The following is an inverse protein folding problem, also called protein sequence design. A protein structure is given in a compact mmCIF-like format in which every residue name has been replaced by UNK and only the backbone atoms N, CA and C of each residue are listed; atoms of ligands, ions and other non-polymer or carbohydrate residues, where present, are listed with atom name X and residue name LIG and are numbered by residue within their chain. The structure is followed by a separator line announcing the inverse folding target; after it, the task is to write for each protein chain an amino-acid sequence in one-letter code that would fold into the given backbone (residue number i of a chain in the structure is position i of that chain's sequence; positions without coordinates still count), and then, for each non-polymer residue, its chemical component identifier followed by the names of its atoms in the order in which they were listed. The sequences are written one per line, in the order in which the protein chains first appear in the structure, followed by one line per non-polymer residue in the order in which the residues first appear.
data_IF_427088698300
#
_entry.id   IF_427088698300
#
_cell.length_a   1.000
_cell.length_b   1.000
_cell.length_c   1.000
_cell.angle_alpha   90.00
_cell.angle_beta   90.00
_cell.angle_gamma   90.00
#
_symmetry.space_group_name_H-M   'P 1'
#
loop_
_entity.id
_entity.type
_entity.pdbx_description
1 polymer ?
#
# COMPACT_ATOMS: atom_id res chain seq x y z
N UNK A 1 -12.21 9.72 -0.10
CA UNK A 1 -13.25 9.36 1.39
C UNK A 1 -13.23 8.14 1.63
N UNK A 2 -14.47 7.24 0.99
CA UNK A 2 -14.41 5.37 1.95
C UNK A 2 -13.92 4.28 1.32
N UNK A 3 -12.93 4.71 0.38
CA UNK A 3 -12.21 3.55 -0.10
C UNK A 3 -11.23 3.35 0.51
N UNK A 4 -10.45 4.56 1.18
CA UNK A 4 -8.79 4.47 1.69
C UNK A 4 -9.32 4.30 3.05
N UNK A 5 -10.27 3.99 3.52
CA UNK A 5 -10.41 3.80 4.86
C UNK A 5 -10.92 2.44 5.09
N UNK A 6 -11.33 1.64 3.12
CA UNK A 6 -11.58 0.19 3.34
C UNK A 6 -10.34 -0.19 3.06
N UNK A 7 -9.05 -0.08 2.75
CA UNK A 7 -8.22 -0.49 2.35
C UNK A 7 -6.93 -0.51 3.79
N UNK A 8 -7.11 0.77 4.38
CA UNK A 8 -6.42 0.98 5.61
C UNK A 8 -7.44 -0.08 6.66
N UNK A 9 -8.63 -0.46 5.87
CA UNK A 9 -9.31 -1.40 6.94
C UNK A 9 -9.04 -3.26 7.13
N UNK A 10 -7.77 -3.35 6.34
CA UNK A 10 -7.50 -4.64 6.37
C UNK A 10 -6.25 -5.14 7.80
N UNK A 11 -5.32 -4.33 7.70
CA UNK A 11 -4.85 -3.61 9.00
C UNK A 11 -5.60 -3.17 10.16
N UNK A 12 -6.21 -2.65 9.54
CA UNK A 12 -7.14 -1.60 11.23
C UNK A 12 -8.56 -1.80 10.71
N UNK A 13 -8.92 -2.84 10.32
CA UNK A 13 -10.15 -2.71 10.31
C UNK A 13 -10.87 -2.90 11.65
N UNK A 14 -12.41 -1.61 11.42
CA UNK A 14 -13.41 -2.15 12.91
C UNK A 14 -13.83 -3.46 12.39
N UNK A 15 -14.13 -4.69 13.55
CA UNK A 15 -15.17 -6.07 13.60
C UNK A 15 -16.29 -5.60 12.21
N UNK A 16 -16.24 -6.87 11.45
CA UNK A 16 -17.75 -6.08 10.92
C UNK A 16 -19.23 -6.55 11.90
N UNK A 17 -19.42 -5.33 12.16
CA UNK A 17 -20.88 -5.01 13.30
C UNK A 17 -20.80 -4.22 14.58
N UNK A 18 -19.22 -3.44 14.66
CA UNK A 18 -19.33 -2.43 16.06
C UNK A 18 -19.89 -0.79 15.04
N UNK A 19 -20.66 -0.48 15.51
CA UNK A 19 -20.97 1.28 15.07
C UNK A 19 -19.76 2.08 15.53
N UNK A 20 -19.57 2.99 14.51
CA UNK A 20 -18.47 4.11 14.39
C UNK A 20 -18.02 4.44 15.15
N UNK A 21 -18.00 4.32 16.81
CA UNK A 21 -17.16 4.52 18.00
C UNK A 21 -16.23 3.86 18.49
N UNK A 22 -15.86 2.75 17.47
CA UNK A 22 -14.53 2.16 18.05
C UNK A 22 -13.75 2.27 16.89
N UNK A 23 -12.89 3.24 16.81
CA UNK A 23 -12.24 3.65 16.27
C UNK A 23 -10.36 3.43 16.45
N UNK A 24 -9.57 2.49 15.74
CA UNK A 24 -8.44 2.31 16.23
C UNK A 24 -7.59 3.41 16.61
N UNK A 25 -7.08 3.06 17.64
CA UNK A 25 -6.14 4.83 17.88
C UNK A 25 -5.37 5.47 16.57
N UNK A 26 -5.32 4.65 16.15
CA UNK A 26 -4.23 5.15 14.98
C UNK A 26 -5.22 5.66 13.98
N UNK A 27 -6.72 5.49 13.85
CA UNK A 27 -7.47 6.17 12.81
C UNK A 27 -7.44 7.61 13.75
N UNK A 28 -7.44 7.68 14.76
CA UNK A 28 -7.96 9.16 15.45
C UNK A 28 -6.40 10.08 15.00
N UNK A 29 -5.21 9.84 15.26
CA UNK A 29 -3.94 10.26 14.56
C UNK A 29 -3.73 10.59 13.32
N UNK A 30 -4.25 9.78 12.31
CA UNK A 30 -4.01 9.93 11.13
C UNK A 30 -5.22 10.90 10.20
N UNK A 31 -6.40 11.66 11.00
CA UNK A 31 -6.76 12.42 10.45
C UNK A 31 -6.60 14.09 10.25
N UNK A 32 -6.40 14.52 8.92
CA UNK A 32 -6.39 15.65 9.21
C UNK A 32 -7.71 16.66 9.39
N UNK A 33 -7.65 17.75 10.06
CA UNK A 33 -9.01 18.47 10.62
C UNK A 33 -9.51 19.10 9.23
N UNK A 34 -10.64 18.63 8.90
CA UNK A 34 -11.31 19.30 8.02
C UNK A 34 -12.52 19.71 8.54
N UNK A 35 -13.08 20.76 8.36
CA UNK A 35 -13.73 21.77 9.21
C UNK A 35 -15.09 21.09 9.63
N UNK A 36 -15.31 20.15 8.76
CA UNK A 36 -16.96 19.01 9.23
C UNK A 36 -16.40 17.66 10.18
N UNK A 37 -15.30 17.75 11.03
CA UNK A 37 -15.09 16.38 11.44
C UNK A 37 -14.79 17.46 13.07
N UNK A 38 -14.73 18.70 13.77
CA UNK A 38 -14.62 19.15 14.83
C UNK A 38 -15.11 18.57 15.96
N UNK A 39 -16.44 16.96 15.67
CA UNK A 39 -17.24 16.93 16.57
C UNK A 39 -16.69 15.42 16.96
N UNK A 40 -14.83 14.83 16.77
CA UNK A 40 -14.80 13.81 16.50
C UNK A 40 -13.58 14.01 17.67
N UNK A 41 -12.63 15.12 18.00
CA UNK A 41 -11.77 15.40 18.83
C UNK A 41 -11.58 14.80 20.06
N UNK A 42 -12.71 14.44 20.90
CA UNK A 42 -12.93 14.00 22.18
C UNK A 42 -13.53 12.71 22.42
N UNK A 43 -13.12 11.42 21.84
CA UNK A 43 -13.81 10.19 21.99
C UNK A 43 -13.12 9.95 23.79
N UNK A 44 -13.91 9.78 24.36
CA UNK A 44 -13.65 8.94 25.87
C UNK A 44 -12.23 7.95 26.07
N UNK A 45 -11.16 8.09 26.82
CA UNK A 45 -10.23 6.92 26.92
C UNK A 45 -11.02 5.61 27.22
N UNK A 46 -13.07 5.35 27.55
CA UNK A 46 -13.11 4.26 27.73
C UNK A 46 -13.42 3.61 26.66
N UNK A 47 -13.62 4.62 25.40
CA UNK A 47 -13.70 3.82 24.08
C UNK A 47 -12.91 3.27 23.08
N UNK A 48 -11.32 3.78 23.60
CA UNK A 48 -10.03 3.50 23.08
C UNK A 48 -10.02 2.15 23.71
N UNK A 49 -10.04 1.62 24.99
CA UNK A 49 -9.96 0.36 26.05
C UNK A 49 -10.06 -0.69 24.95
N UNK A 50 -11.62 -0.61 24.47
CA UNK A 50 -11.61 -2.06 23.66
C UNK A 50 -10.55 -2.17 22.33
N UNK A 51 -10.62 -0.58 21.53
CA UNK A 51 -9.82 -0.62 20.97
C UNK A 51 -8.42 -1.26 20.80
N UNK A 52 -7.70 -0.61 21.68
CA UNK A 52 -5.98 -0.93 22.22
C UNK A 52 -5.91 -2.48 22.53
N UNK A 53 -7.15 -3.23 23.42
CA UNK A 53 -7.26 -4.33 23.81
C UNK A 53 -7.46 -5.34 22.47
N UNK A 54 -8.16 -5.16 21.40
CA UNK A 54 -8.07 -5.56 20.19
C UNK A 54 -7.00 -5.30 18.88
N UNK A 55 -6.30 -4.33 19.01
CA UNK A 55 -4.96 -4.15 18.49
C UNK A 55 -3.83 -4.84 18.97
N UNK A 56 -4.05 -5.02 20.44
CA UNK A 56 -2.61 -5.65 20.94
C UNK A 56 -2.88 -7.39 20.65
N UNK A 57 -4.24 -7.68 20.87
CA UNK A 57 -4.74 -9.19 20.60
C UNK A 57 -3.97 -9.57 19.12
N UNK A 58 -4.72 -8.74 18.27
CA UNK A 58 -4.37 -8.96 16.38
C UNK A 58 -2.71 -8.91 16.59
N UNK A 59 -2.19 -7.94 17.06
CA UNK A 59 -0.22 -7.53 17.11
C UNK A 59 0.30 -9.16 17.87
N UNK A 60 -0.39 -9.64 18.71
CA UNK A 60 0.02 -10.58 19.89
C UNK A 60 -0.04 -11.60 18.89
N UNK A 61 -0.95 -11.96 18.00
CA UNK A 61 -2.22 -13.27 17.41
C UNK A 61 -0.82 -13.31 16.30
N UNK A 62 -0.59 -11.86 15.27
CA UNK A 62 0.36 -11.89 14.45
C UNK A 62 1.99 -12.16 14.71
N UNK A 63 2.40 -11.97 15.69
CA UNK A 63 3.83 -12.30 16.17
C UNK A 63 3.67 -13.67 16.87
N UNK A 64 2.78 -14.30 17.04
CA UNK A 64 2.89 -15.91 17.97
C UNK A 64 2.93 -16.04 16.59
N UNK A 65 2.17 -16.20 15.39
CA UNK A 65 2.46 -16.51 14.42
C UNK A 65 3.89 -16.80 13.31
N UNK A 66 4.16 -15.67 13.37
CA UNK A 66 5.62 -15.05 12.97
C UNK A 66 6.74 -15.66 13.74
N UNK A 67 6.41 -16.32 14.98
CA UNK A 67 7.47 -16.72 16.05
C UNK A 67 7.35 -18.57 15.23
N UNK A 68 6.24 -19.07 14.90
CA UNK A 68 6.51 -20.38 14.22
C UNK A 68 7.05 -20.24 12.73
N UNK A 69 7.70 -19.06 12.33
CA UNK A 69 8.03 -19.44 10.96
C UNK A 69 9.87 -18.98 11.53
N UNK A 70 10.55 -18.54 10.62
CA UNK A 70 12.22 -18.22 11.02
C UNK A 70 12.58 -17.10 11.53
N UNK A 71 13.85 -17.11 12.27
CA UNK A 71 14.21 -15.86 13.00
C UNK A 71 14.45 -14.81 11.92
N UNK A 72 14.48 -14.68 10.86
CA UNK A 72 14.59 -13.52 9.81
C UNK A 72 13.52 -13.27 9.74
N UNK A 73 12.18 -14.05 9.40
CA UNK A 73 10.78 -13.24 9.15
C UNK A 73 10.20 -12.67 10.69
N UNK A 74 10.45 -12.88 11.11
CA UNK A 74 10.27 -12.55 12.77
C UNK A 74 11.19 -11.07 13.60
N UNK A 75 12.77 -10.97 12.85
CA UNK A 75 13.05 -10.02 12.97
C UNK A 75 12.26 -9.08 12.47
N UNK A 76 12.41 -9.21 10.44
CA UNK A 76 11.90 -7.89 9.90
C UNK A 76 10.21 -7.88 10.15
N UNK A 77 9.45 -8.97 10.67
CA UNK A 77 8.25 -8.56 11.15
C UNK A 77 8.11 -7.62 12.66
N UNK A 78 9.26 -8.12 13.05
CA UNK A 78 9.07 -6.68 14.31
C UNK A 78 9.34 -5.28 13.79
N UNK A 79 10.62 -5.37 12.80
CA UNK A 79 10.91 -4.13 12.23
C UNK A 79 10.27 -3.39 11.95
N UNK A 80 8.94 -4.26 10.72
CA UNK A 80 7.68 -3.27 10.29
C UNK A 80 6.91 -2.70 10.99
N UNK A 81 7.05 -2.88 12.41
CA UNK A 81 6.08 -2.11 13.42
C UNK A 81 6.62 -0.51 13.81
N UNK A 82 7.87 -0.26 13.75
CA UNK A 82 8.31 1.08 13.84
C UNK A 82 7.54 1.67 12.69
N UNK A 83 7.86 1.42 11.13
CA UNK A 83 7.30 2.09 10.04
C UNK A 83 5.36 2.33 10.02
N UNK A 84 4.75 0.91 10.80
CA UNK A 84 3.49 1.63 10.91
C UNK A 84 3.38 2.29 11.78
N UNK A 85 4.45 2.28 12.63
CA UNK A 85 3.96 3.32 14.02
C UNK A 85 4.26 4.57 13.83
N UNK A 86 4.81 4.87 12.84
CA UNK A 86 5.39 6.72 12.35
C UNK A 86 4.82 6.67 11.05
N UNK A 87 3.81 5.82 10.19
CA UNK A 87 2.74 6.12 9.29
C UNK A 87 1.70 7.17 9.70
N UNK A 88 1.38 7.16 10.71
CA UNK A 88 0.25 8.56 10.86
C UNK A 88 0.55 9.92 11.14
N UNK A 89 2.14 9.50 11.72
CA UNK A 89 2.61 10.60 12.11
C UNK A 89 3.41 11.32 10.24
N UNK A 90 3.52 10.50 9.65
CA UNK A 90 4.14 11.40 8.16
C UNK A 90 3.26 12.06 7.46
N UNK A 91 1.64 11.46 7.63
CA UNK A 91 0.79 12.31 7.13
C UNK A 91 0.82 13.90 7.76
N UNK A 92 1.28 13.90 8.84
CA UNK A 92 1.04 15.31 9.76
C UNK A 92 2.31 16.61 8.52
N UNK A 93 3.24 15.48 7.96
CA UNK A 93 5.08 15.98 8.38
C UNK A 93 5.41 16.27 6.93
N UNK A 94 4.41 15.36 6.06
CA UNK A 94 5.52 15.01 4.65
C UNK A 94 4.11 15.64 3.70
N UNK A 95 4.50 15.74 2.49
CA UNK A 95 3.68 16.01 1.28
C UNK A 95 3.60 14.53 0.21
N UNK A 96 4.40 13.56 0.98
CA UNK A 96 3.99 12.69 0.26
C UNK A 96 4.17 11.46 1.25
N UNK A 97 2.83 11.25 1.84
CA UNK A 97 2.15 9.92 2.93
C UNK A 97 2.43 8.82 2.07
N UNK A 98 2.17 9.02 0.59
CA UNK A 98 2.27 8.10 -0.25
C UNK A 98 3.87 7.06 -0.51
N UNK A 99 4.41 7.90 -0.28
CA UNK A 99 6.11 7.08 -0.64
C UNK A 99 6.31 6.19 1.21
N UNK A 100 5.63 6.55 2.31
CA UNK A 100 5.16 5.75 3.45
C UNK A 100 5.06 4.65 3.48
N UNK A 101 3.62 4.96 2.92
CA UNK A 101 2.49 3.91 2.73
C UNK A 101 3.20 2.94 1.92
N UNK A 102 3.92 3.04 0.58
CA UNK A 102 4.81 2.31 0.22
C UNK A 102 5.83 1.87 0.94
N UNK A 103 6.55 2.07 1.83
CA UNK A 103 7.63 1.37 2.86
C UNK A 103 6.52 0.24 3.45
N UNK A 104 5.26 0.52 3.94
CA UNK A 104 5.21 -0.36 5.03
C UNK A 104 4.30 -0.89 4.11
N UNK A 105 3.63 -0.97 3.26
CA UNK A 105 2.44 -1.93 2.79
C UNK A 105 3.53 -3.15 1.92
N UNK A 106 4.38 -2.69 0.95
CA UNK A 106 5.53 -3.16 0.40
C UNK A 106 6.25 -4.16 1.66
N UNK A 107 7.05 -4.21 2.63
CA UNK A 107 7.70 -4.81 3.60
C UNK A 107 6.82 -6.35 3.88
N UNK A 108 5.61 -6.47 3.34
CA UNK A 108 5.45 -7.99 3.06
C UNK A 108 6.16 -8.93 2.14
N UNK A 109 6.78 -8.06 1.07
CA UNK A 109 7.36 -8.80 -0.01
C UNK A 109 8.63 -9.20 0.39
N UNK A 110 9.46 -8.25 1.45
CA UNK A 110 10.73 -9.10 2.04
C UNK A 110 10.58 -9.96 3.12
N UNK A 111 9.68 -9.87 4.01
CA UNK A 111 9.31 -10.81 4.76
C UNK A 111 8.52 -12.29 4.27
N UNK A 112 7.81 -12.15 3.29
CA UNK A 112 7.61 -13.40 2.62
C UNK A 112 9.01 -13.79 1.74
N UNK A 113 9.73 -13.54 1.38
CA UNK A 113 10.70 -14.42 0.84
C UNK A 113 11.54 -14.55 2.06
N UNK A 114 12.34 -14.17 3.39
CA UNK A 114 12.73 -14.42 4.52
C UNK A 114 11.84 -15.28 5.03
N UNK A 115 10.83 -15.69 4.65
CA UNK A 115 9.83 -16.60 5.86
C UNK A 115 10.28 -17.73 4.77
N UNK A 116 10.44 -18.03 3.45
CA UNK A 116 10.94 -19.23 2.48
C UNK A 116 12.34 -19.91 2.55
N UNK A 117 13.40 -18.35 2.40
CA UNK A 117 14.71 -19.07 2.27
C UNK A 117 15.29 -19.12 3.48
N UNK A 118 14.54 -18.16 5.02
CA UNK A 118 15.77 -17.74 5.87
C UNK A 118 16.60 -16.86 5.84
N UNK A 119 16.60 -15.93 5.05
CA UNK A 119 17.64 -15.28 4.71
C UNK A 119 16.82 -13.71 3.89
N UNK A 120 17.48 -13.14 3.56
CA UNK A 120 16.91 -12.02 2.24
C UNK A 120 18.12 -11.78 0.88
N UNK A 121 18.25 -12.26 0.05
CA UNK A 121 18.57 -12.30 -0.87
C UNK A 121 18.26 -10.62 -1.56
N UNK A 122 19.39 -9.82 -1.12
CA UNK A 122 19.04 -8.42 -1.74
C UNK A 122 18.67 -7.74 -3.07
N UNK A 123 19.75 -9.04 -3.90
CA UNK A 123 19.79 -8.68 -5.68
C UNK A 123 18.16 -8.99 -6.14
N UNK A 124 17.25 -9.90 -5.40
CA UNK A 124 15.79 -10.58 -5.68
C UNK A 124 14.92 -9.34 -4.88
N UNK A 125 15.41 -9.48 -3.55
CA UNK A 125 14.25 -8.36 -3.09
C UNK A 125 14.10 -7.14 -2.80
N UNK A 126 15.81 -6.50 -3.30
CA UNK A 126 15.55 -5.18 -2.93
C UNK A 126 14.65 -4.78 -4.33
N UNK A 127 14.78 -5.35 -5.82
CA UNK A 127 13.88 -4.52 -6.96
C UNK A 127 12.77 -5.00 -6.51
N UNK A 128 12.47 -5.96 -6.19
CA UNK A 128 11.03 -6.73 -5.85
C UNK A 128 9.86 -5.38 -5.10
N UNK A 129 10.68 -5.20 -3.86
CA UNK A 129 10.46 -4.17 -2.87
C UNK A 129 10.14 -2.91 -3.41
N UNK A 130 10.86 -2.21 -3.65
CA UNK A 130 11.36 -1.15 -4.86
C UNK A 130 10.32 -0.80 -6.15
N UNK A 131 9.83 -1.98 -6.97
CA UNK A 131 8.41 -1.96 -7.65
C UNK A 131 7.88 -2.03 -6.93
N UNK A 132 7.38 -2.71 -5.46
CA UNK A 132 6.11 -2.58 -4.98
C UNK A 132 5.92 -1.00 -4.35
N UNK A 133 6.74 -0.59 -4.16
CA UNK A 133 6.81 1.00 -3.57
C UNK A 133 6.46 1.89 -4.90
N UNK A 134 6.86 1.90 -6.32
CA UNK A 134 6.77 2.47 -7.30
C UNK A 134 5.38 2.35 -7.46
N UNK A 135 4.53 1.07 -7.60
CA UNK A 135 3.26 0.68 -7.74
C UNK A 135 2.26 1.17 -6.74
N UNK A 136 2.72 1.18 -5.73
CA UNK A 136 1.79 1.99 -4.44
C UNK A 136 1.38 3.75 -5.00
N UNK A 137 2.97 4.22 -5.34
CA UNK A 137 2.91 6.00 -5.99
C UNK A 137 1.97 5.72 -6.82
N UNK A 138 2.13 4.86 -7.82
CA UNK A 138 1.49 5.06 -8.93
C UNK A 138 -0.13 4.93 -8.45
N UNK A 139 -0.85 4.19 -8.19
CA UNK A 139 -2.77 3.79 -7.67
C UNK A 139 -2.66 4.49 -6.46
N UNK A 140 -1.96 5.38 -5.71
CA UNK A 140 -2.59 6.21 -4.27
C UNK A 140 -2.46 7.09 -4.69
N UNK A 141 -1.48 7.36 -6.11
CA UNK A 141 -1.29 9.04 -6.92
C UNK A 141 -2.58 9.24 -7.61
N UNK A 142 -2.85 8.03 -8.14
CA UNK A 142 -4.61 8.24 -9.10
C UNK A 142 -5.32 8.52 -7.80
N UNK A 143 -5.33 7.79 -6.55
CA UNK A 143 -6.74 8.11 -5.58
C UNK A 143 -6.47 9.14 -5.19
N UNK A 144 -4.90 9.89 -5.07
CA UNK A 144 -5.24 11.43 -4.33
C UNK A 144 -5.01 12.11 -5.18
N UNK A 145 -5.91 11.89 -6.54
CA UNK A 145 -6.79 12.73 -7.42
C UNK A 145 -7.76 13.33 -7.60
N UNK A 146 -8.91 11.99 -6.79
CA UNK A 146 -10.01 12.50 -6.43
C UNK A 146 -10.22 13.66 -5.54
N UNK A 147 -9.77 13.54 -4.31
CA UNK A 147 -9.95 14.79 -3.44
C UNK A 147 -9.24 16.10 -3.46
N UNK A 148 -8.48 15.91 -4.93
CA UNK A 148 -7.40 17.56 -5.18
C UNK A 148 -8.36 18.54 -5.08
N UNK A 149 -9.49 18.57 -5.80
CA UNK A 149 -10.17 19.57 -5.95
C UNK A 149 -10.46 20.34 -4.45
N UNK A 150 -10.97 19.48 -3.36
CA UNK A 150 -11.62 19.29 -1.61
C UNK A 150 -10.29 19.65 -0.99
N UNK A 151 -8.68 19.27 -0.98
CA UNK A 151 -7.70 19.45 -1.03
C UNK A 151 -7.16 20.96 -0.98
N UNK A 152 -7.54 21.66 -2.43
CA UNK A 152 -7.26 23.09 -2.92
C UNK A 152 -8.15 24.32 -1.82
N UNK A 153 -9.01 23.47 -1.63
CA UNK A 153 -9.92 24.56 -0.94
C UNK A 153 -9.68 24.65 0.38
N UNK A 154 -9.22 23.40 0.83
CA UNK A 154 -8.95 22.94 3.11
C UNK A 154 -7.41 23.76 2.64
N UNK A 155 -6.49 23.77 1.79
CA UNK A 155 -5.33 23.85 1.89
C UNK A 155 -4.40 22.83 2.13
N UNK A 156 -5.07 21.67 1.81
CA UNK A 156 -4.00 20.77 2.52
C UNK A 156 -3.20 20.13 1.57
N UNK A 157 -1.81 20.20 2.17
CA UNK A 157 -1.17 19.59 1.03
C UNK A 157 -1.02 17.61 0.67
N UNK A 158 -0.81 18.28 -0.63
CA UNK A 158 -1.09 16.52 -1.24
C UNK A 158 0.08 16.00 -2.12
N UNK A 159 -0.50 14.63 -2.86
CA UNK A 159 0.76 14.63 -3.81
C UNK A 159 0.28 15.34 -4.91
N UNK A 160 -0.75 15.14 -5.14
CA UNK A 160 -1.72 15.26 -6.50
C UNK A 160 -1.45 17.07 -6.77
N UNK A 161 -1.17 18.06 -5.78
CA UNK A 161 -0.62 19.12 -5.68
C UNK A 161 0.68 19.45 -6.25
N UNK A 162 1.29 18.48 -5.34
CA UNK A 162 2.86 18.77 -5.34
C UNK A 162 3.28 18.82 -6.93
N UNK A 163 2.60 17.47 -7.71
CA UNK A 163 2.91 17.16 -8.85
C UNK A 163 2.19 18.14 -9.72
N UNK A 164 1.56 18.71 -9.78
CA UNK A 164 0.92 19.73 -10.65
C UNK A 164 0.34 19.26 -11.55
N UNK A 165 0.45 19.70 -12.57
CA UNK A 165 0.75 18.79 -14.28
C UNK A 165 1.63 18.25 -14.51
N UNK A 166 2.55 17.70 -13.61
CA UNK A 166 3.72 16.81 -14.06
C UNK A 166 3.19 15.30 -13.75
N UNK A 167 2.16 15.42 -13.02
CA UNK A 167 1.51 13.71 -12.21
C UNK A 167 1.22 13.15 -13.49
N UNK A 168 1.11 13.13 -14.62
CA UNK A 168 0.84 12.08 -15.53
C UNK A 168 2.15 11.83 -15.58
N UNK A 169 3.77 12.57 -16.10
CA UNK A 169 4.24 12.06 -15.75
C UNK A 169 5.32 11.07 -15.02
N UNK A 170 5.13 11.71 -13.98
CA UNK A 170 5.94 11.23 -12.73
C UNK A 170 5.25 9.46 -12.62
N UNK A 171 3.93 9.73 -12.60
CA UNK A 171 3.08 8.43 -12.24
C UNK A 171 3.78 7.48 -13.59
N UNK A 172 3.77 7.76 -14.93
CA UNK A 172 4.69 6.82 -15.87
C UNK A 172 5.68 6.57 -15.54
N UNK A 173 7.09 7.50 -14.73
CA UNK A 173 7.82 7.40 -14.25
C UNK A 173 7.85 6.10 -12.94
N UNK A 174 6.99 6.51 -12.52
CA UNK A 174 6.68 5.25 -11.43
C UNK A 174 6.33 3.95 -11.60
N UNK A 175 5.82 4.17 -12.96
CA UNK A 175 4.70 2.25 -13.38
C UNK A 175 5.79 1.91 -14.67
N UNK A 176 6.84 2.49 -14.99
CA UNK A 176 7.56 2.53 -15.80
C UNK A 176 8.77 1.91 -14.69
N UNK A 177 9.40 2.11 -13.68
CA UNK A 177 10.02 1.66 -12.35
C UNK A 177 10.03 0.84 -12.08
N UNK A 178 8.30 0.35 -11.52
CA UNK A 178 7.76 -0.91 -11.15
C UNK A 178 7.90 -1.77 -12.29
N UNK A 179 7.51 -2.06 -13.33
CA UNK A 179 7.71 -3.27 -13.90
C UNK A 179 9.09 -3.30 -14.60
N UNK A 180 10.13 -2.49 -14.44
CA UNK A 180 11.28 -2.75 -14.95
C UNK A 180 11.62 -3.25 -13.36
N UNK A 181 11.67 -2.99 -11.80
CA UNK A 181 11.66 -3.99 -11.09
C UNK A 181 11.12 -5.31 -10.75
N UNK A 182 10.20 -5.35 -11.35
CA UNK A 182 9.70 -6.51 -11.47
C UNK A 182 10.13 -7.35 -11.89
N UNK A 183 10.70 -6.78 -13.42
CA UNK A 183 11.28 -7.63 -14.65
C UNK A 183 12.96 -8.43 -14.16
N UNK A 184 13.38 -7.00 -13.75
CA UNK A 184 14.82 -7.24 -12.88
C UNK A 184 14.78 -8.85 -11.68
N UNK A 185 13.63 -8.92 -10.60
CA UNK A 185 13.46 -9.42 -9.92
C UNK A 185 12.86 -11.31 -10.81
N UNK A 186 12.78 -11.12 -11.82
CA UNK A 186 12.32 -12.39 -12.39
C UNK A 186 13.79 -12.75 -12.67
N UNK A 187 14.16 -11.79 -13.46
CA UNK A 187 15.77 -12.01 -13.76
C UNK A 187 16.33 -12.77 -12.83
N UNK A 188 16.51 -11.77 -12.01
CA UNK A 188 17.44 -12.36 -10.57
C UNK A 188 16.97 -13.77 -10.00
N UNK A 189 15.69 -14.01 -9.90
CA UNK A 189 14.84 -14.77 -8.92
C UNK A 189 15.27 -16.62 -10.51
N UNK A 190 15.76 -16.13 -11.22
CA UNK A 190 15.68 -17.15 -12.27
C UNK A 190 14.41 -17.56 -12.90
N UNK A 191 13.19 -16.89 -13.02
CA UNK A 191 12.27 -17.25 -13.13
C UNK A 191 12.09 -17.30 -15.02
N UNK A 192 11.01 -18.19 -15.63
CA UNK A 192 10.79 -18.34 -16.90
C UNK A 192 9.94 -17.47 -17.96
N UNK A 193 9.36 -17.99 -18.90
CA UNK A 193 8.62 -17.30 -19.42
C UNK A 193 7.23 -16.62 -19.16
N UNK A 194 6.44 -17.52 -18.77
CA UNK A 194 5.17 -16.93 -17.95
C UNK A 194 5.32 -15.61 -17.13
N UNK A 195 6.27 -16.16 -15.97
CA UNK A 195 6.84 -14.83 -15.43
C UNK A 195 6.59 -13.23 -15.85
N UNK A 196 7.30 -13.32 -17.00
CA UNK A 196 7.08 -12.07 -17.71
C UNK A 196 5.99 -11.91 -18.70
N UNK A 197 5.60 -13.18 -18.98
CA UNK A 197 4.01 -12.68 -19.22
C UNK A 197 3.03 -12.11 -18.56
N UNK A 198 3.23 -12.43 -17.41
CA UNK A 198 2.86 -11.82 -16.13
C UNK A 198 2.99 -10.37 -15.91
N UNK A 199 4.56 -10.09 -15.77
CA UNK A 199 4.76 -8.70 -15.65
C UNK A 199 4.75 -7.81 -16.90
N UNK A 200 4.64 -8.11 -18.30
CA UNK A 200 3.94 -7.50 -19.53
C UNK A 200 2.60 -7.26 -19.22
N UNK A 201 1.88 -8.48 -18.92
CA UNK A 201 0.25 -7.82 -19.02
C UNK A 201 0.03 -6.80 -17.59
N UNK A 202 0.84 -6.71 -16.23
CA UNK A 202 0.94 -6.05 -15.47
C UNK A 202 1.01 -4.15 -16.13
N UNK A 203 1.85 -4.53 -16.70
CA UNK A 203 2.75 -3.36 -17.66
C UNK A 203 1.70 -2.46 -18.09
N UNK A 204 0.93 -3.67 -19.19
CA UNK A 204 0.06 -2.77 -20.25
C UNK A 204 -1.15 -2.32 -19.47
N UNK A 205 -1.48 -3.31 -18.51
CA UNK A 205 -2.59 -2.71 -17.62
C UNK A 205 -2.28 -1.28 -17.06
N UNK A 206 -1.11 -1.23 -16.29
CA UNK A 206 -0.69 0.28 -16.06
C UNK A 206 -0.95 1.36 -17.10
N UNK A 207 -0.30 0.88 -17.99
CA UNK A 207 -0.65 1.60 -19.23
C UNK A 207 -1.95 2.13 -20.13
N UNK A 208 -2.43 1.05 -19.93
CA UNK A 208 -3.84 1.59 -20.21
C UNK A 208 -4.47 2.59 -19.17
N UNK A 209 -4.51 2.34 -17.92
CA UNK A 209 -4.56 3.19 -16.44
C UNK A 209 -3.93 4.72 -17.23
N UNK A 210 -2.77 4.88 -16.91
CA UNK A 210 -2.18 5.15 -16.94
C UNK A 210 -2.58 6.67 -18.48
N UNK A 211 -2.88 5.73 -20.13
CA UNK A 211 -3.12 6.45 -20.60
C UNK A 211 -4.69 6.41 -21.00
N UNK A 212 -5.65 5.96 -20.29
CA UNK A 212 -7.06 6.48 -20.04
C UNK A 212 -7.70 7.52 -19.49
N UNK A 213 -6.82 7.31 -17.94
CA UNK A 213 -7.01 7.99 -16.81
C UNK A 213 -7.73 9.23 -16.93
N UNK A 214 -8.80 9.89 -16.59
CA UNK A 214 -9.29 10.92 -16.49
C UNK A 214 -8.91 11.89 -14.86
N UNK A 215 -7.98 12.85 -15.05
CA UNK A 215 -7.66 13.27 -13.37
C UNK A 215 -8.48 14.23 -12.86
N UNK A 216 -9.38 14.52 -13.65
CA UNK A 216 -10.21 15.52 -13.37
C UNK A 216 -11.94 14.65 -13.23
N UNK A 217 -12.25 13.71 -13.31
CA UNK A 217 -13.39 12.53 -13.04
C UNK A 217 -12.56 11.77 -11.83
N UNK A 218 -13.37 12.01 -10.31
CA UNK A 218 -13.55 11.33 -9.41
C UNK A 218 -14.03 10.32 -9.31
N UNK A 219 -15.25 9.90 -10.42
CA UNK A 219 -15.51 8.24 -10.19
C UNK A 219 -14.76 7.39 -11.16
N UNK A 220 -13.81 8.47 -12.24
CA UNK A 220 -12.93 7.44 -13.50
C UNK A 220 -11.49 7.24 -12.44
N UNK A 221 -11.25 7.95 -11.81
CA UNK A 221 -9.95 7.68 -11.28
C UNK A 221 -10.37 6.98 -9.79
N UNK A 222 -11.47 6.48 -8.93
CA UNK A 222 -11.95 5.44 -8.28
C UNK A 222 -12.17 3.94 -9.11
N UNK A 223 -12.71 3.94 -10.12
CA UNK A 223 -12.51 2.53 -11.04
C UNK A 223 -11.05 2.41 -11.31
N UNK A 224 -10.27 3.30 -11.83
CA UNK A 224 -9.16 3.11 -12.02
C UNK A 224 -8.10 2.45 -11.18
N UNK A 225 -8.35 3.08 -9.63
CA UNK A 225 -7.55 2.44 -8.43
C UNK A 225 -8.17 1.30 -8.21
N UNK A 226 -9.51 1.10 -7.82
CA UNK A 226 -9.80 -0.32 -7.96
C UNK A 226 -9.34 -1.60 -8.80
N UNK A 227 -8.93 -1.19 -10.46
CA UNK A 227 -8.29 -1.56 -11.11
C UNK A 227 -7.05 -2.30 -10.89
N UNK A 228 -6.68 -1.32 -9.86
CA UNK A 228 -5.36 -2.04 -9.27
C UNK A 228 -4.87 -4.03 -9.27
N UNK A 229 -6.66 -4.56 -8.31
CA UNK A 229 -6.23 -5.63 -8.04
C UNK A 229 -5.84 -6.47 -9.38
N UNK A 230 -6.27 -6.04 -10.56
CA UNK A 230 -5.75 -6.57 -11.96
C UNK A 230 -4.01 -6.91 -12.17
N UNK A 231 -3.70 -5.77 -11.54
CA UNK A 231 -2.10 -5.65 -11.34
C UNK A 231 -1.71 -6.86 -10.58
N UNK A 232 -2.12 -6.77 -9.39
CA UNK A 232 -1.52 -7.96 -8.91
C UNK A 232 -2.01 -9.08 -9.14
N UNK A 233 -3.02 -9.15 -9.53
CA UNK A 233 -3.91 -10.73 -10.14
C UNK A 233 -2.07 -11.31 -11.22
N UNK A 234 -2.71 -10.66 -12.05
CA UNK A 234 -1.43 -10.90 -13.37
C UNK A 234 -0.12 -10.90 -12.74
N UNK A 235 0.56 -10.31 -12.02
CA UNK A 235 1.98 -11.15 -11.23
C UNK A 235 1.76 -12.01 -10.79
N UNK A 236 0.46 -12.38 -9.61
CA UNK A 236 0.51 -13.53 -9.23
C UNK A 236 0.21 -14.74 -10.33
N UNK A 237 -0.64 -15.21 -11.09
CA UNK A 237 -0.65 -15.51 -11.84
C UNK A 237 0.53 -15.75 -13.06
N UNK A 238 1.21 -15.01 -13.25
CA UNK A 238 2.45 -15.01 -14.23
C UNK A 238 3.74 -15.85 -13.14
N UNK A 239 3.93 -15.87 -12.06
CA UNK A 239 4.23 -16.29 -10.74
C UNK A 239 3.90 -17.92 -10.79
N UNK A 240 2.58 -18.40 -10.72
CA UNK A 240 1.90 -20.00 -10.28
C UNK A 240 2.16 -20.19 -11.82
N UNK A 241 1.93 -19.58 -13.42
CA UNK A 241 2.23 -20.25 -13.98
C UNK A 241 3.81 -20.54 -14.48
N UNK A 242 4.37 -19.83 -14.08
CA UNK A 242 6.14 -20.30 -13.97
C UNK A 242 6.36 -21.20 -13.14
N UNK A 243 5.80 -21.18 -12.21
CA UNK A 243 6.53 -22.50 -11.37
C UNK A 243 5.22 -23.68 -11.60
N UNK A 244 4.35 -23.37 -12.66
CA UNK A 244 3.79 -25.17 -12.99
C UNK A 244 4.50 -25.58 -14.45
N UNK A 245 5.54 -24.67 -14.98
CA UNK A 245 5.89 -24.80 -15.83
C UNK A 245 7.70 -25.04 -16.11
N UNK A 246 8.37 -24.88 -14.98
CA UNK A 246 9.26 -25.40 -14.25
C UNK A 246 9.14 -26.79 -13.87
N UNK A 247 7.97 -27.54 -13.44
CA UNK A 247 7.64 -28.65 -13.18
C UNK A 247 7.50 -29.54 -14.58
#
# INVERSE_FOLDING_TARGET
GEAAEKLEGFVFAPCPGMRPRTCSPFCTIGRRAGPRISRQAHLPLATLLPASAFLALQTAVGVGWMASLNPSALQLGLSSLGLVAAYPLMKRITDWPQLFLGFTFNWGAMMGWAAVHGDCDWNVVGPLYVAGIFWTLVYDTIYANQDKEDDREIGVRSSALALGSANRAAMSAFAAASVAGLAATGVMAGCSGPYFGGVAAAGAHLAWQLGTVDLGDRADCGDKFRSNTWVGAAVFAGIVLDRLAIF
#
